data_IF_436427437875
#
_entry.id   IF_436427437875
#
_cell.length_a   1.000
_cell.length_b   1.000
_cell.length_c   1.000
_cell.angle_alpha   90.00
_cell.angle_beta   90.00
_cell.angle_gamma   90.00
#
_symmetry.space_group_name_H-M   'P 1'
#
loop_
_entity.id
_entity.type
_entity.pdbx_description
1 polymer ?
#
# COMPACT_ATOMS: atom_id res chain seq x y z
N UNK A 1 -10.92 15.45 -14.93
CA UNK A 1 -9.71 14.81 -13.83
C UNK A 1 -8.78 14.14 -14.56
N UNK A 2 -7.77 14.78 -13.87
CA UNK A 2 -6.39 14.19 -13.91
C UNK A 2 -6.06 13.42 -12.64
N UNK A 3 -5.64 11.70 -12.79
CA UNK A 3 -4.85 11.13 -12.38
C UNK A 3 -3.40 11.45 -12.70
N UNK A 4 -2.43 11.93 -11.07
CA UNK A 4 -0.92 12.06 -11.62
C UNK A 4 -0.11 11.77 -10.56
N UNK A 5 1.02 11.07 -11.08
CA UNK A 5 2.01 10.54 -10.03
C UNK A 5 3.35 11.61 -10.54
N UNK A 6 3.85 11.81 -9.13
CA UNK A 6 4.85 13.00 -8.88
C UNK A 6 5.89 12.14 -8.44
N UNK A 7 6.79 12.91 -7.67
CA UNK A 7 8.00 12.20 -6.45
C UNK A 7 6.69 12.09 -5.18
N UNK A 8 7.85 11.66 -4.31
CA UNK A 8 6.51 10.86 -2.66
C UNK A 8 7.23 12.20 -2.72
N UNK A 9 5.79 13.07 -1.55
CA UNK A 9 5.66 14.14 -0.81
C UNK A 9 5.90 13.98 0.25
N UNK A 10 7.45 14.20 1.13
CA UNK A 10 7.88 13.83 2.10
C UNK A 10 7.40 14.88 3.57
N UNK A 11 6.77 16.12 2.66
CA UNK A 11 6.71 17.03 4.07
C UNK A 11 5.59 16.96 4.43
N UNK A 12 5.33 17.92 5.90
CA UNK A 12 4.57 17.59 6.78
C UNK A 12 2.55 17.79 6.83
N UNK A 13 2.35 16.84 7.53
CA UNK A 13 0.79 16.57 7.24
C UNK A 13 0.39 17.97 7.56
N UNK A 14 -1.16 18.52 7.03
CA UNK A 14 -1.85 19.13 6.99
C UNK A 14 -1.19 20.35 6.65
N UNK A 15 -0.13 20.92 5.84
CA UNK A 15 0.42 21.42 4.88
C UNK A 15 -0.47 21.90 3.79
N UNK A 16 -0.03 22.70 3.28
CA UNK A 16 0.00 23.03 1.74
C UNK A 16 0.69 22.66 0.63
N UNK A 17 0.22 21.41 0.71
CA UNK A 17 0.91 20.75 -1.10
C UNK A 17 0.98 20.98 -2.05
N UNK A 18 1.57 21.48 -2.71
CA UNK A 18 1.53 21.92 -4.11
C UNK A 18 2.08 20.49 -4.59
N UNK A 19 2.25 20.97 -6.28
CA UNK A 19 2.35 19.70 -7.20
C UNK A 19 3.77 20.08 -7.54
N UNK A 20 4.56 19.29 -7.52
CA UNK A 20 6.03 19.43 -8.05
C UNK A 20 6.30 19.99 -9.36
N UNK A 21 6.57 20.89 -9.59
CA UNK A 21 6.99 21.61 -11.16
C UNK A 21 8.13 20.27 -11.82
N UNK A 22 7.12 20.39 -13.31
CA UNK A 22 7.79 19.27 -14.27
C UNK A 22 6.54 19.33 -15.35
N UNK A 23 7.56 18.16 -16.20
CA UNK A 23 5.96 18.18 -17.15
C UNK A 23 5.89 16.38 -16.57
N UNK A 24 4.33 16.31 -17.04
CA UNK A 24 3.76 14.80 -16.88
C UNK A 24 3.02 14.75 -17.95
N UNK A 25 3.21 13.45 -18.89
CA UNK A 25 2.92 12.95 -19.81
C UNK A 25 1.73 11.49 -19.74
N UNK A 26 1.02 11.52 -20.08
CA UNK A 26 -0.36 10.29 -20.14
C UNK A 26 0.41 9.10 -20.75
N UNK A 27 0.22 8.17 -19.65
CA UNK A 27 0.50 6.81 -19.90
C UNK A 27 -0.52 6.10 -20.17
N UNK A 28 -0.34 4.73 -21.02
CA UNK A 28 -1.85 4.14 -21.35
C UNK A 28 -1.35 2.45 -20.41
N UNK A 29 -0.26 2.40 -19.52
CA UNK A 29 0.01 1.48 -18.99
C UNK A 29 -0.30 1.88 -17.38
N UNK A 30 -0.28 1.08 -16.59
CA UNK A 30 -0.94 1.46 -15.20
C UNK A 30 0.11 0.94 -14.70
N UNK A 31 1.24 1.98 -14.75
CA UNK A 31 2.62 2.02 -13.97
C UNK A 31 2.69 2.87 -13.18
N UNK A 32 2.08 3.66 -12.33
CA UNK A 32 1.87 4.67 -11.36
C UNK A 32 3.24 5.23 -11.61
N UNK A 33 4.02 5.24 -12.89
CA UNK A 33 5.47 6.26 -12.89
C UNK A 33 5.47 7.40 -12.23
N UNK A 34 6.61 8.15 -11.50
CA UNK A 34 6.99 9.62 -11.53
C UNK A 34 6.55 10.48 -12.94
N UNK A 35 6.38 11.11 -13.10
CA UNK A 35 6.16 12.23 -14.69
C UNK A 35 4.98 12.20 -15.03
N UNK A 36 3.95 10.81 -14.52
CA UNK A 36 3.08 10.14 -15.42
C UNK A 36 1.81 11.00 -15.46
N UNK A 37 0.80 10.89 -16.27
CA UNK A 37 -0.74 10.64 -16.09
C UNK A 37 -1.21 9.48 -16.41
N UNK A 38 -1.74 8.91 -15.05
CA UNK A 38 -2.92 7.34 -15.83
C UNK A 38 -4.04 7.79 -16.26
N UNK A 39 -3.87 7.27 -17.76
CA UNK A 39 -4.97 7.42 -18.82
C UNK A 39 -6.00 6.47 -18.10
N UNK A 40 -6.07 5.44 -17.56
CA UNK A 40 -7.40 4.50 -16.50
C UNK A 40 -8.17 5.23 -16.09
N UNK A 41 -7.19 6.34 -15.42
CA UNK A 41 -8.65 7.07 -14.14
C UNK A 41 -8.29 9.00 -14.79
N UNK A 42 -7.83 9.18 -16.02
CA UNK A 42 -7.82 10.25 -16.12
C UNK A 42 -9.19 10.51 -17.53
N UNK A 43 -9.94 11.64 -17.37
CA UNK A 43 -10.93 11.70 -18.44
C UNK A 43 -11.07 13.51 -18.16
N UNK A 44 -11.59 13.30 -19.51
CA UNK A 44 -12.78 14.96 -19.45
C UNK A 44 -14.56 14.11 -19.38
N UNK A 45 -14.77 15.08 -18.93
CA UNK A 45 -16.07 15.31 -18.63
C UNK A 45 -17.25 16.18 -18.84
N UNK A 46 -18.41 16.47 -19.36
CA UNK A 46 -19.08 17.29 -19.41
C UNK A 46 -20.00 17.03 -18.64
N UNK A 47 -21.13 17.73 -17.86
CA UNK A 47 -22.10 17.38 -16.87
C UNK A 47 -23.10 18.57 -17.25
N UNK A 48 -24.26 18.18 -16.89
CA UNK A 48 -25.48 18.81 -17.21
C UNK A 48 -26.29 18.97 -15.66
N UNK A 49 -26.89 20.09 -15.00
CA UNK A 49 -27.34 19.88 -13.79
C UNK A 49 -26.98 19.09 -12.50
N UNK A 50 -25.68 19.35 -12.90
CA UNK A 50 -24.61 17.77 -11.92
C UNK A 50 -25.20 17.00 -12.01
N UNK A 51 -25.76 16.16 -13.25
CA UNK A 51 -25.57 14.61 -13.84
C UNK A 51 -24.24 14.50 -15.26
N UNK A 52 -23.05 13.45 -14.89
CA UNK A 52 -22.22 13.12 -15.83
C UNK A 52 -23.45 13.28 -17.45
N UNK A 53 -23.12 13.96 -18.29
CA UNK A 53 -23.26 14.06 -20.15
C UNK A 53 -22.21 13.37 -20.61
N UNK A 54 -21.24 13.32 -20.27
CA UNK A 54 -20.69 12.86 -21.22
C UNK A 54 -18.62 12.80 -20.35
N UNK A 55 -18.45 11.10 -20.49
CA UNK A 55 -17.37 10.91 -19.99
C UNK A 55 -16.34 10.39 -21.15
N UNK A 56 -14.92 10.76 -21.56
CA UNK A 56 -14.37 10.30 -22.45
C UNK A 56 -12.85 10.52 -22.37
N UNK A 57 -12.05 9.30 -22.19
CA UNK A 57 -10.62 9.46 -22.16
C UNK A 57 -9.73 10.28 -22.84
N UNK A 58 -8.75 10.85 -22.17
CA UNK A 58 -7.97 11.27 -23.47
C UNK A 58 -6.91 10.57 -24.18
N UNK A 59 -6.79 11.06 -25.18
CA UNK A 59 -5.85 10.22 -26.28
C UNK A 59 -4.45 10.37 -26.13
N UNK A 60 -4.20 11.74 -25.82
CA UNK A 60 -2.94 12.00 -25.37
C UNK A 60 -2.98 13.24 -24.19
N UNK A 61 -2.19 13.41 -23.82
CA UNK A 61 -2.12 14.50 -22.70
C UNK A 61 -0.96 14.74 -21.94
N UNK A 62 -0.64 16.14 -21.99
CA UNK A 62 0.62 16.68 -21.23
C UNK A 62 0.42 17.83 -20.34
N UNK A 63 0.85 17.79 -19.22
CA UNK A 63 0.83 18.78 -17.92
C UNK A 63 2.33 19.56 -17.87
N UNK A 64 2.49 20.29 -17.79
CA UNK A 64 3.30 21.36 -17.06
C UNK A 64 3.09 22.03 -16.35
N UNK A 65 3.81 21.53 -15.10
CA UNK A 65 3.74 22.84 -13.62
C UNK A 65 4.65 23.51 -13.35
N UNK A 66 4.51 24.56 -13.04
CA UNK A 66 5.40 26.00 -12.78
C UNK A 66 5.45 26.38 -12.02
N UNK A 67 6.30 27.48 -11.58
CA UNK A 67 5.96 27.74 -10.23
C UNK A 67 4.35 28.47 -10.11
N UNK A 68 4.32 29.41 -11.24
CA UNK A 68 2.88 30.57 -11.17
C UNK A 68 1.74 29.94 -11.97
N UNK A 69 2.40 28.28 -12.63
CA UNK A 69 1.28 28.41 -13.86
C UNK A 69 0.98 26.68 -13.81
N UNK A 70 -0.05 26.45 -14.16
CA UNK A 70 -0.56 24.88 -14.89
C UNK A 70 -0.85 24.49 -15.89
N UNK A 71 -0.59 24.32 -17.33
CA UNK A 71 -1.13 24.00 -18.51
C UNK A 71 -0.84 22.68 -19.02
N UNK A 72 -2.21 22.38 -18.97
CA UNK A 72 -2.75 20.69 -19.57
C UNK A 72 -3.04 21.30 -21.02
N UNK A 73 -2.27 20.26 -21.39
CA UNK A 73 -2.16 20.39 -23.27
C UNK A 73 -2.81 18.79 -23.65
N UNK A 74 -4.41 18.06 -23.86
CA UNK A 74 -4.65 17.02 -24.17
C UNK A 74 -5.63 16.89 -25.39
N UNK A 75 -5.73 16.27 -26.22
CA UNK A 75 -6.47 15.71 -26.90
C UNK A 75 -7.68 14.53 -26.75
N UNK A 76 -9.02 15.33 -27.24
CA UNK A 76 -10.14 14.46 -26.55
C UNK A 76 -10.90 13.98 -28.24
N UNK A 77 -11.28 13.13 -28.79
CA UNK A 77 -11.86 12.98 -29.59
C UNK A 77 -11.32 13.38 -30.92
N UNK A 78 -10.17 13.73 -31.33
CA UNK A 78 -9.35 14.15 -32.15
C UNK A 78 -9.39 16.00 -32.06
N UNK A 79 -10.13 16.74 -30.90
CA UNK A 79 -9.96 17.95 -30.58
C UNK A 79 -8.67 18.45 -29.45
N UNK A 80 -7.94 19.21 -30.08
CA UNK A 80 -7.04 19.52 -28.98
C UNK A 80 -7.71 20.73 -28.01
N UNK A 81 -7.66 20.52 -27.05
CA UNK A 81 -7.90 21.68 -25.82
C UNK A 81 -6.90 21.67 -24.92
N UNK A 82 -5.90 23.02 -25.00
CA UNK A 82 -5.35 23.85 -23.80
C UNK A 82 -6.17 24.25 -22.60
N UNK A 83 -5.66 24.00 -21.77
CA UNK A 83 -6.52 24.19 -20.40
C UNK A 83 -4.88 25.23 -19.46
N UNK A 84 -5.37 26.11 -19.13
CA UNK A 84 -4.03 27.07 -18.12
C UNK A 84 -4.68 27.88 -17.04
N UNK A 85 -4.16 26.75 -15.67
CA UNK A 85 -4.57 27.69 -14.56
C UNK A 85 -3.16 28.67 -13.98
N UNK A 86 -3.60 29.67 -13.87
CA UNK A 86 -2.42 30.62 -13.27
C UNK A 86 -2.49 30.58 -11.84
N UNK A 87 -1.54 30.36 -11.16
CA UNK A 87 -1.21 30.44 -9.62
C UNK A 87 -1.09 29.06 -9.51
N UNK A 88 -0.95 28.68 -8.14
CA UNK A 88 -1.01 27.04 -7.62
C UNK A 88 -1.91 26.59 -7.23
N UNK A 89 -2.02 24.77 -7.60
CA UNK A 89 -3.33 24.38 -7.41
C UNK A 89 -3.42 23.81 -5.76
N UNK A 90 -4.63 24.45 -5.26
CA UNK A 90 -4.94 23.91 -3.42
C UNK A 90 -5.39 22.04 -3.68
N UNK A 91 -4.41 21.52 -3.01
CA UNK A 91 -3.79 20.39 -2.96
C UNK A 91 -4.37 19.97 -1.39
N UNK A 92 -5.57 19.69 -1.47
CA UNK A 92 -6.03 18.56 0.11
C UNK A 92 -5.51 17.66 0.28
N UNK A 93 -4.45 17.72 1.32
CA UNK A 93 -3.42 16.02 1.96
C UNK A 93 -4.46 14.72 2.08
N UNK A 94 -4.60 13.78 1.70
CA UNK A 94 -5.41 13.03 1.82
C UNK A 94 -4.72 11.52 2.23
N UNK A 95 -3.36 11.99 2.69
CA UNK A 95 -2.50 10.82 3.29
C UNK A 95 -3.00 10.80 4.52
N UNK A 96 -2.90 9.10 5.45
CA UNK A 96 -2.94 8.74 5.91
C UNK A 96 -2.21 9.29 7.25
N UNK A 97 -3.17 9.38 8.31
CA UNK A 97 -2.23 9.55 9.57
C UNK A 97 -0.93 8.86 10.19
N UNK A 98 0.37 9.32 10.60
CA UNK A 98 1.51 8.26 11.00
C UNK A 98 0.62 7.64 12.34
N UNK A 99 1.26 6.19 12.70
CA UNK A 99 1.14 5.60 14.06
C UNK A 99 1.80 4.62 13.93
N UNK A 100 1.59 4.87 15.91
CA UNK A 100 2.47 4.15 16.36
C UNK A 100 1.75 2.82 17.18
N UNK A 101 1.95 1.43 17.05
CA UNK A 101 1.54 0.10 16.96
C UNK A 101 1.92 -0.50 18.08
N UNK A 102 1.49 -0.51 19.67
CA UNK A 102 2.10 -1.48 20.48
C UNK A 102 0.98 -2.62 20.08
N UNK A 103 1.75 -3.74 19.81
CA UNK A 103 0.52 -5.02 19.67
C UNK A 103 0.86 -5.83 20.93
N UNK A 104 -0.06 -6.01 21.60
CA UNK A 104 -0.62 -7.05 22.47
C UNK A 104 -0.77 -8.61 22.04
N UNK A 105 -0.99 -9.01 20.89
CA UNK A 105 -0.82 -9.93 20.44
C UNK A 105 -0.05 -10.33 19.04
N UNK A 106 0.89 -11.43 18.73
CA UNK A 106 1.32 -11.52 17.14
C UNK A 106 0.94 -13.27 16.61
N UNK A 107 0.63 -13.51 16.10
CA UNK A 107 0.33 -15.18 15.60
C UNK A 107 0.47 -15.04 14.20
N UNK A 108 1.21 -16.32 13.70
CA UNK A 108 2.01 -16.69 12.48
C UNK A 108 1.29 -17.97 11.67
N UNK A 109 0.35 -18.09 11.09
CA UNK A 109 0.14 -19.02 9.80
C UNK A 109 1.25 -19.60 8.64
N UNK A 110 2.25 -20.60 9.46
CA UNK A 110 3.02 -21.11 8.12
C UNK A 110 2.61 -21.78 6.91
N UNK A 111 3.36 -21.54 6.05
CA UNK A 111 2.34 -22.43 4.63
C UNK A 111 3.85 -22.93 3.88
N UNK A 112 4.58 -22.94 4.37
CA UNK A 112 5.85 -23.75 3.77
C UNK A 112 6.20 -22.87 2.06
N UNK A 113 6.68 -23.55 1.50
CA UNK A 113 6.69 -23.25 0.20
C UNK A 113 6.23 -23.58 -0.93
N UNK A 114 4.66 -23.11 -0.40
CA UNK A 114 3.39 -23.42 -1.52
C UNK A 114 3.72 -22.37 -2.46
N UNK A 115 3.23 -21.23 -2.33
CA UNK A 115 3.47 -20.30 -2.89
C UNK A 115 4.48 -19.62 -4.07
N UNK A 116 5.45 -19.86 -3.29
CA UNK A 116 6.77 -20.38 -3.83
C UNK A 116 8.32 -21.26 -4.21
N UNK A 117 7.78 -21.98 -4.32
CA UNK A 117 8.31 -23.89 -4.70
C UNK A 117 9.37 -23.58 -4.24
N UNK A 118 10.21 -24.38 -3.71
CA UNK A 118 11.32 -24.46 -3.67
C UNK A 118 12.17 -23.31 -3.36
N UNK A 119 11.58 -21.96 -3.20
CA UNK A 119 12.19 -20.96 -3.54
C UNK A 119 12.44 -20.00 -1.74
N UNK A 120 11.21 -20.15 -1.63
CA UNK A 120 10.66 -19.10 -0.19
C UNK A 120 9.71 -20.16 0.90
N UNK A 121 9.63 -19.92 2.26
CA UNK A 121 9.01 -20.09 2.77
C UNK A 121 8.38 -19.55 3.55
N UNK A 122 6.83 -19.22 3.55
CA UNK A 122 5.59 -18.51 3.79
C UNK A 122 5.17 -18.31 4.80
N UNK A 123 5.13 -17.43 5.52
CA UNK A 123 4.62 -17.03 6.74
C UNK A 123 3.48 -15.61 6.94
N UNK A 124 2.14 -15.65 7.19
CA UNK A 124 1.34 -15.28 7.15
C UNK A 124 1.25 -14.27 8.77
N UNK A 125 1.85 -13.57 9.13
CA UNK A 125 2.04 -12.80 10.00
C UNK A 125 1.03 -11.65 10.58
N UNK A 126 -0.36 -12.06 11.80
CA UNK A 126 -1.19 -10.66 12.53
C UNK A 126 -0.36 -10.22 13.50
N UNK A 127 -0.46 -9.04 13.69
CA UNK A 127 -0.57 -8.46 14.91
C UNK A 127 -2.28 -8.04 15.35
N UNK A 128 -1.84 -8.05 16.74
CA UNK A 128 -3.69 -7.40 17.09
C UNK A 128 -3.33 -6.20 17.80
N UNK A 129 -4.16 -5.51 18.56
CA UNK A 129 -3.89 -4.75 19.98
C UNK A 129 -5.20 -5.97 21.17
N UNK A 130 -5.45 -6.83 20.45
CA UNK A 130 -6.31 -7.49 21.90
C UNK A 130 -5.32 -8.62 22.08
N UNK A 131 -5.41 -9.12 23.31
CA UNK A 131 -4.89 -10.72 24.12
C UNK A 131 -5.80 -11.70 23.03
N UNK A 132 -6.03 -11.96 21.97
CA UNK A 132 -6.42 -13.07 21.51
C UNK A 132 -5.73 -13.45 20.33
N UNK A 133 -5.27 -14.23 19.83
CA UNK A 133 -5.34 -15.74 18.94
C UNK A 133 -6.34 -15.98 17.64
N UNK A 134 -7.61 -15.54 17.98
CA UNK A 134 -8.85 -15.99 17.20
C UNK A 134 -9.32 -15.05 16.52
N UNK A 135 -9.54 -15.24 15.31
CA UNK A 135 -10.41 -14.79 14.09
C UNK A 135 -10.11 -12.99 14.50
N UNK A 136 -10.66 -12.57 13.40
CA UNK A 136 -11.08 -10.70 13.44
C UNK A 136 -12.49 -10.57 14.52
N UNK A 137 -11.71 -10.30 15.61
CA UNK A 137 -13.08 -9.70 16.72
C UNK A 137 -13.22 -8.52 16.96
N UNK A 138 -14.67 -7.64 16.58
CA UNK A 138 -15.19 -6.39 16.32
C UNK A 138 -14.28 -5.21 17.40
N UNK A 139 -13.86 -4.28 17.14
CA UNK A 139 -13.63 -3.05 17.43
C UNK A 139 -11.87 -3.60 17.50
N UNK A 140 -11.31 -4.82 16.98
CA UNK A 140 -9.92 -4.42 17.09
C UNK A 140 -9.28 -4.04 15.77
N UNK A 141 -7.68 -3.77 16.46
CA UNK A 141 -6.87 -3.34 14.90
C UNK A 141 -6.07 -4.76 14.69
N UNK A 142 -5.93 -4.93 13.35
CA UNK A 142 -5.18 -5.95 12.88
C UNK A 142 -4.14 -5.51 11.71
N UNK A 143 -2.77 -6.05 11.39
CA UNK A 143 -1.86 -5.90 10.93
C UNK A 143 -1.81 -7.46 10.37
N UNK A 144 -1.82 -7.49 9.21
CA UNK A 144 -2.14 -8.75 8.06
C UNK A 144 -0.79 -9.07 7.36
N UNK A 145 0.34 -9.47 7.07
CA UNK A 145 1.86 -9.24 6.70
C UNK A 145 2.05 -10.82 6.35
N UNK A 146 2.19 -10.93 4.91
CA UNK A 146 3.02 -12.20 4.11
C UNK A 146 3.95 -11.76 3.93
N UNK A 147 4.52 -12.97 4.70
CA UNK A 147 6.28 -12.48 4.88
C UNK A 147 7.13 -13.78 3.85
N UNK A 148 7.94 -13.57 3.31
CA UNK A 148 8.89 -14.74 2.78
C UNK A 148 10.47 -14.81 3.52
N UNK A 149 10.19 -15.97 3.50
CA UNK A 149 11.96 -16.63 4.46
C UNK A 149 12.55 -17.16 3.46
N UNK A 150 13.93 -17.28 3.62
CA UNK A 150 14.50 -18.70 2.99
C UNK A 150 14.00 -19.77 3.65
N UNK A 151 13.99 -21.25 3.42
CA UNK A 151 13.80 -22.47 2.85
C UNK A 151 14.63 -22.80 4.95
N UNK A 152 13.36 -23.13 5.67
CA UNK A 152 14.17 -23.55 6.91
C UNK A 152 13.73 -25.11 7.52
N UNK A 153 15.08 -25.24 8.16
CA UNK A 153 14.74 -26.76 8.73
C UNK A 153 13.85 -26.92 9.91
N UNK A 154 12.47 -27.77 9.95
CA UNK A 154 11.08 -27.52 10.46
C UNK A 154 11.54 -28.55 11.34
N UNK A 155 12.46 -29.45 11.44
CA UNK A 155 12.44 -30.45 12.34
C UNK A 155 13.14 -29.84 13.92
N UNK A 156 13.44 -28.88 13.93
CA UNK A 156 13.73 -27.75 15.10
C UNK A 156 12.71 -27.10 15.54
N UNK A 157 11.51 -27.00 15.22
CA UNK A 157 9.91 -26.72 15.71
C UNK A 157 10.44 -25.21 14.29
N UNK A 158 9.27 -24.55 14.41
CA UNK A 158 8.79 -23.52 13.71
C UNK A 158 8.97 -21.70 14.06
N UNK A 159 9.76 -21.11 13.97
CA UNK A 159 9.84 -19.84 14.04
C UNK A 159 10.17 -18.77 12.66
N UNK A 160 9.52 -17.65 12.75
CA UNK A 160 9.93 -16.79 11.67
C UNK A 160 11.36 -16.46 11.81
N UNK A 161 12.63 -16.60 10.55
CA UNK A 161 13.45 -16.53 10.57
C UNK A 161 14.32 -15.05 11.15
N UNK A 162 15.53 -14.81 11.59
CA UNK A 162 15.53 -13.61 12.09
C UNK A 162 15.85 -12.74 11.06
N UNK A 163 15.75 -11.79 10.84
CA UNK A 163 16.45 -10.80 9.52
C UNK A 163 15.29 -9.33 9.08
N UNK A 164 15.51 -8.87 8.26
CA UNK A 164 14.97 -7.82 7.70
C UNK A 164 13.96 -7.98 6.51
N UNK A 165 12.36 -8.17 6.38
CA UNK A 165 11.64 -8.39 5.66
C UNK A 165 11.77 -6.85 4.92
N UNK A 166 11.84 -6.67 3.44
CA UNK A 166 11.68 -5.66 2.88
C UNK A 166 9.92 -5.83 2.20
N UNK A 167 9.62 -4.74 2.08
CA UNK A 167 8.10 -4.99 1.71
C UNK A 167 8.40 -5.36 0.35
N UNK A 168 7.80 -5.87 -0.57
CA UNK A 168 8.26 -5.85 -1.99
C UNK A 168 7.37 -5.85 -3.04
N UNK A 169 6.91 -4.69 -3.42
CA UNK A 169 6.21 -4.16 -4.90
C UNK A 169 5.26 -4.94 -6.00
N UNK A 170 6.44 -6.22 -6.40
CA UNK A 170 6.29 -6.69 -7.38
C UNK A 170 5.96 -7.81 -6.94
N UNK A 171 6.16 -8.27 -5.63
CA UNK A 171 5.45 -9.62 -5.18
C UNK A 171 6.41 -11.03 -5.67
N UNK A 172 7.78 -10.63 -5.55
CA UNK A 172 8.48 -11.91 -5.87
C UNK A 172 8.73 -13.19 -5.20
N UNK A 173 8.03 -12.87 -4.04
CA UNK A 173 8.15 -14.00 -3.17
C UNK A 173 9.19 -14.68 -2.87
N UNK A 174 10.44 -13.66 -2.59
CA UNK A 174 11.61 -14.69 -2.43
C UNK A 174 12.13 -14.28 -1.16
N UNK A 175 13.38 -14.86 -0.77
CA UNK A 175 13.41 -14.80 0.79
C UNK A 175 13.86 -13.11 1.55
N UNK A 176 13.34 -13.01 2.38
CA UNK A 176 13.27 -11.71 3.27
C UNK A 176 12.45 -10.64 2.66
N UNK A 177 11.53 -11.19 1.90
CA UNK A 177 10.56 -9.86 1.80
C UNK A 177 8.90 -9.98 2.01
N UNK A 178 8.39 -9.15 2.23
CA UNK A 178 6.65 -8.99 2.18
C UNK A 178 6.04 -8.66 1.23
N UNK A 179 4.75 -9.56 0.38
CA UNK A 179 4.51 -8.92 -0.28
C UNK A 179 3.11 -7.78 -0.49
N UNK A 180 3.13 -7.16 -0.83
CA UNK A 180 2.12 -6.23 -0.96
C UNK A 180 0.80 -6.15 -0.83
N UNK A 181 0.19 -7.68 -1.88
CA UNK A 181 -1.39 -8.40 -2.25
C UNK A 181 -1.68 -8.89 -1.18
N UNK A 182 -0.91 -8.96 -0.02
CA UNK A 182 -1.83 -10.11 0.72
C UNK A 182 -1.52 -9.40 2.23
N UNK A 183 -0.64 -8.19 1.92
CA UNK A 183 -0.14 -7.32 3.05
C UNK A 183 -1.04 -6.15 3.20
N UNK A 184 -2.20 -6.27 4.49
CA UNK A 184 -2.92 -4.68 4.86
C UNK A 184 -3.15 -4.58 6.58
N UNK A 185 -3.86 -3.84 6.65
CA UNK A 185 -4.38 -2.65 7.94
C UNK A 185 -5.50 -2.71 7.50
N UNK A 186 -6.06 -3.06 8.99
CA UNK A 186 -7.67 -3.04 9.27
C UNK A 186 -8.06 -2.74 10.58
N UNK A 187 -8.70 -1.82 10.89
CA UNK A 187 -9.61 -2.14 11.73
C UNK A 187 -10.99 -1.64 12.35
N UNK A 188 -11.63 -2.71 12.94
CA UNK A 188 -13.33 -3.33 12.73
C UNK A 188 -13.87 -2.11 13.82
N UNK A 189 -14.93 -2.07 13.60
CA UNK A 189 -15.62 -1.38 14.35
C UNK A 189 -16.91 -1.89 15.02
N UNK A 190 -18.12 -1.66 15.14
CA UNK A 190 -18.50 -2.29 16.47
C UNK A 190 -18.99 -3.64 15.72
N UNK A 191 -19.54 -3.54 15.04
CA UNK A 191 -20.34 -5.02 14.26
C UNK A 191 -19.41 -6.17 13.67
N UNK A 192 -17.81 -5.43 13.51
CA UNK A 192 -17.15 -6.64 13.04
C UNK A 192 -16.68 -5.95 11.19
N UNK A 193 -17.45 -4.75 11.04
CA UNK A 193 -16.96 -4.62 9.74
C UNK A 193 -15.42 -3.12 9.34
N UNK A 194 -14.96 -3.11 8.56
CA UNK A 194 -13.91 -2.24 8.49
C UNK A 194 -14.56 -1.09 8.49
N UNK A 195 -13.89 -0.45 9.44
CA UNK A 195 -14.30 0.95 10.35
C UNK A 195 -12.66 1.79 8.89
N UNK A 196 -11.97 1.24 9.09
CA UNK A 196 -10.41 1.65 8.59
C UNK A 196 -9.90 0.59 7.75
N UNK A 197 -9.07 0.74 6.73
CA UNK A 197 -8.45 -0.36 6.04
C UNK A 197 -7.37 0.42 5.08
N UNK A 198 -6.39 -0.58 4.94
CA UNK A 198 -5.20 0.14 4.02
C UNK A 198 -4.65 -0.79 3.25
N UNK A 199 -3.88 -0.89 1.80
CA UNK A 199 -3.02 -2.28 2.15
C UNK A 199 -1.23 -1.70 2.35
N UNK A 200 -0.33 -2.20 2.38
CA UNK A 200 0.97 -1.47 2.69
C UNK A 200 1.28 -1.68 1.50
N UNK A 201 1.92 -0.47 0.92
CA UNK A 201 2.68 -0.10 -0.09
C UNK A 201 4.31 -0.01 -0.06
N UNK A 202 4.68 -0.28 1.22
CA UNK A 202 6.06 -0.05 1.10
C UNK A 202 6.39 -0.12 2.55
N UNK A 203 8.04 -0.12 3.02
CA UNK A 203 8.77 -0.46 4.47
C UNK A 203 9.27 -1.54 4.62
N UNK A 204 9.16 -2.23 5.93
CA UNK A 204 10.18 -3.07 5.86
C UNK A 204 9.23 -3.53 7.31
N UNK A 205 9.98 -4.66 7.82
CA UNK A 205 9.77 -5.53 8.93
C UNK A 205 11.26 -5.82 9.67
N UNK A 206 11.13 -6.02 10.87
CA UNK A 206 12.60 -6.50 11.36
C UNK A 206 12.32 -7.84 12.26
N UNK A 207 12.66 -9.00 12.13
CA UNK A 207 12.90 -10.00 13.60
C UNK A 207 13.64 -10.39 13.75
N UNK A 208 13.58 -10.03 15.31
CA UNK A 208 15.39 -10.44 16.26
C UNK A 208 14.97 -10.74 17.00
N UNK A 209 15.85 -10.99 17.92
CA UNK A 209 15.81 -11.83 19.47
C UNK A 209 14.86 -11.07 20.57
N UNK A 210 14.54 -9.65 20.09
CA UNK A 210 13.66 -8.56 20.66
C UNK A 210 12.22 -8.67 20.88
N UNK A 211 11.87 -9.34 19.55
CA UNK A 211 10.77 -9.71 19.23
C UNK A 211 10.86 -8.84 17.21
N UNK A 212 9.64 -8.27 17.31
CA UNK A 212 9.43 -7.55 15.85
C UNK A 212 8.59 -6.36 15.90
N UNK A 213 9.96 -5.19 15.10
CA UNK A 213 9.29 -4.14 14.44
C UNK A 213 8.89 -4.18 13.48
N UNK A 214 8.00 -2.73 12.97
CA UNK A 214 7.63 -2.67 11.44
C UNK A 214 8.25 -1.42 11.10
N UNK A 215 7.89 -0.81 10.51
CA UNK A 215 7.67 0.36 9.69
C UNK A 215 7.22 0.26 8.32
N UNK A 216 5.95 0.53 7.94
CA UNK A 216 4.75 0.01 6.99
C UNK A 216 4.92 1.37 6.35
N UNK A 217 4.61 1.63 5.07
CA UNK A 217 3.11 2.62 4.16
C UNK A 217 2.16 1.97 4.08
N UNK A 218 1.55 2.83 4.77
CA UNK A 218 0.10 2.71 4.64
C UNK A 218 -1.00 3.73 4.26
N UNK A 219 -1.45 3.99 3.18
CA UNK A 219 -2.20 5.21 2.26
C UNK A 219 -1.17 6.71 2.44
N UNK A 220 -0.25 6.27 2.42
CA UNK A 220 0.62 7.70 2.56
C UNK A 220 0.99 7.90 4.04
N UNK A 221 0.87 7.06 4.96
CA UNK A 221 1.08 7.55 6.30
C UNK A 221 2.16 6.18 6.57
N UNK A 222 3.08 6.46 7.49
CA UNK A 222 3.93 5.77 8.40
C UNK A 222 2.95 4.88 10.04
N UNK A 223 3.18 3.99 9.54
CA UNK A 223 2.56 3.05 10.64
C UNK A 223 3.93 1.84 11.25
N UNK A 224 4.32 2.26 12.64
CA UNK A 224 5.26 1.86 13.16
C UNK A 224 4.61 0.57 14.16
N UNK A 225 5.36 -0.29 14.11
CA UNK A 225 4.68 -1.55 14.89
C UNK A 225 5.69 -2.20 15.75
N UNK A 226 5.63 -2.06 17.26
CA UNK A 226 6.48 -2.81 18.19
C UNK A 226 5.97 -4.29 18.94
N UNK A 227 6.47 -5.70 18.99
CA UNK A 227 5.71 -6.55 19.52
C UNK A 227 6.70 -7.11 20.11
N UNK A 228 6.78 -7.50 21.39
CA UNK A 228 7.87 -8.21 21.78
C UNK A 228 7.56 -9.36 22.74
N UNK A 229 6.54 -10.19 22.53
CA UNK A 229 5.73 -11.22 23.21
C UNK A 229 6.50 -12.72 22.54
N UNK A 230 5.60 -13.74 22.71
CA UNK A 230 5.92 -14.78 22.57
C UNK A 230 5.05 -15.12 21.46
N UNK A 231 5.57 -15.28 19.88
CA UNK A 231 4.73 -15.60 18.48
C UNK A 231 4.11 -17.39 18.45
N UNK A 232 2.89 -17.50 18.30
CA UNK A 232 2.80 -18.52 18.24
C UNK A 232 2.61 -19.20 16.83
N UNK A 233 2.73 -20.06 16.57
CA UNK A 233 3.22 -20.54 15.42
C UNK A 233 2.25 -21.77 14.61
N UNK A 234 1.36 -21.35 13.85
CA UNK A 234 0.49 -22.66 13.91
C UNK A 234 0.82 -23.15 11.98
N UNK A 235 1.53 -24.79 12.05
CA UNK A 235 1.78 -25.35 10.80
C UNK A 235 0.84 -25.79 10.11
N UNK A 236 0.21 -24.57 8.91
CA UNK A 236 -0.60 -25.29 7.50
C UNK A 236 0.27 -25.78 6.46
N UNK A 237 1.32 -25.80 6.63
CA UNK A 237 1.91 -26.41 5.14
C UNK A 237 1.81 -27.15 4.40
N UNK A 238 0.55 -28.51 5.50
CA UNK A 238 0.26 -30.15 4.64
C UNK A 238 -0.98 -29.79 4.47
N UNK A 239 -1.61 -28.83 4.73
CA UNK A 239 -3.50 -28.49 4.63
C UNK A 239 -4.03 -28.53 3.32
N UNK A 240 -2.79 -28.41 2.00
CA UNK A 240 -3.39 -27.65 0.82
C UNK A 240 -3.22 -28.73 -0.38
N UNK A 241 -3.20 -30.23 0.27
CA UNK A 241 -3.06 -31.67 -0.25
C UNK A 241 -3.65 -32.84 -0.02
N UNK A 242 -5.25 -32.34 0.26
CA UNK A 242 -6.45 -33.46 0.65
C UNK A 242 -7.55 -33.27 -0.23
#
# INVERSE_FOLDING_TARGET
>A
MLDVYADFYTGERGGYVSMPEGTYTLDATIRMANGTICKEYSYYMTTDDYEINKQVKFESAELIISSDAATLTAVVEGVKHIVTFKGQPTIVDKRAEDREFDAKNAWVYFYGDHDSKGVADNYYLYFSDLDTEYGLLPKATYYRLDLFSEIVDKSNGLAIPYGTYIVDESNSRKPYTVTVECSDFVKLNKSGDAAEYGMVSGGKVIVDENGITAELHIMGGVHKINYSGYITVSNFSGSFFE
#
